data_IF_655980443518
#
_entry.id   IF_655980443518
#
_cell.length_a   1.000
_cell.length_b   1.000
_cell.length_c   1.000
_cell.angle_alpha   90.00
_cell.angle_beta   90.00
_cell.angle_gamma   90.00
#
_symmetry.space_group_name_H-M   'P 1'
#
loop_
_entity.id
_entity.type
_entity.pdbx_description
1 polymer ?
#
# COMPACT_ATOMS: atom_id res chain seq x y z
N UNK A 1 1.00 -6.05 19.55
CA UNK A 1 1.39 -6.38 17.78
C UNK A 1 0.14 -6.26 16.66
N UNK A 2 0.31 -5.15 15.67
CA UNK A 2 -1.02 -4.93 14.78
C UNK A 2 -0.20 -5.24 13.59
N UNK A 3 -0.89 -5.55 12.57
CA UNK A 3 -0.32 -5.88 11.46
C UNK A 3 -1.65 -5.40 10.51
N UNK A 4 -1.24 -4.58 9.77
CA UNK A 4 -2.39 -3.42 8.52
C UNK A 4 -2.48 -4.45 7.06
N UNK A 5 -3.66 -5.20 6.83
CA UNK A 5 -3.90 -5.39 5.08
C UNK A 5 -4.41 -4.76 4.58
N UNK A 6 -3.82 -4.51 3.27
CA UNK A 6 -4.76 -3.94 1.82
C UNK A 6 -4.89 -4.37 0.94
N UNK A 7 -4.95 -4.84 0.19
CA UNK A 7 -5.30 -4.95 -1.35
C UNK A 7 -6.30 -3.97 -2.71
N UNK A 8 -6.19 -4.60 -3.67
CA UNK A 8 -6.71 -3.99 -4.88
C UNK A 8 -6.97 -2.35 -4.29
N UNK A 9 -5.78 -1.53 -4.42
CA UNK A 9 -5.46 -0.24 -4.28
C UNK A 9 -5.98 0.67 -5.94
N UNK A 10 -5.73 0.03 -6.98
CA UNK A 10 -6.15 0.35 -8.02
C UNK A 10 -6.06 2.18 -8.72
N UNK A 11 -4.98 2.16 -8.17
CA UNK A 11 -4.24 3.38 -8.12
C UNK A 11 -5.67 4.59 -7.54
N UNK A 12 -6.35 4.17 -6.60
CA UNK A 12 -7.13 5.24 -6.12
C UNK A 12 -6.12 5.64 -4.60
N UNK A 13 -5.54 6.88 -5.27
CA UNK A 13 -4.35 7.56 -4.46
C UNK A 13 -5.63 8.60 -3.39
N UNK A 14 -6.80 8.33 -2.92
CA UNK A 14 -7.40 8.95 -2.03
C UNK A 14 -7.47 8.33 -1.01
N UNK A 15 -7.90 6.63 -1.67
CA UNK A 15 -7.97 5.94 -0.29
C UNK A 15 -6.94 5.24 0.34
N UNK A 16 -5.94 5.07 -0.92
CA UNK A 16 -4.47 4.54 -0.33
C UNK A 16 -3.85 5.58 0.69
N UNK A 17 -4.51 7.41 1.14
CA UNK A 17 -3.75 8.51 1.36
C UNK A 17 -4.44 8.06 2.97
N UNK A 18 -5.89 7.78 2.85
CA UNK A 18 -6.59 7.75 3.52
C UNK A 18 -6.54 6.38 4.89
N UNK A 19 -5.84 5.22 4.02
CA UNK A 19 -5.59 3.89 4.41
C UNK A 19 -4.11 4.36 5.02
N UNK A 20 -3.04 4.73 4.61
CA UNK A 20 -2.02 5.20 5.36
C UNK A 20 -2.05 6.08 6.24
N UNK A 21 -2.80 6.81 6.58
CA UNK A 21 -3.46 7.70 7.53
C UNK A 21 -3.93 6.48 8.61
N UNK A 22 -4.74 6.05 8.99
CA UNK A 22 -5.36 5.28 9.77
C UNK A 22 -3.98 4.27 10.10
N UNK A 23 -3.40 3.58 9.37
CA UNK A 23 -2.05 2.93 9.88
C UNK A 23 -1.74 3.53 10.69
N UNK A 24 -1.16 4.91 10.41
CA UNK A 24 -0.26 5.22 11.68
C UNK A 24 -0.69 5.93 12.38
N UNK A 25 -2.23 6.04 12.52
CA UNK A 25 -2.99 6.81 13.78
C UNK A 25 -3.50 5.43 14.72
N UNK A 26 -3.41 4.09 14.00
CA UNK A 26 -3.39 3.03 14.76
C UNK A 26 -1.93 2.22 15.17
N UNK A 27 -0.98 2.65 14.84
CA UNK A 27 0.42 2.57 14.96
C UNK A 27 1.05 0.78 14.86
N UNK A 28 0.30 0.65 13.58
CA UNK A 28 0.51 -0.65 12.88
C UNK A 28 1.78 -0.80 13.00
N UNK A 29 2.62 -2.40 13.56
CA UNK A 29 4.20 -2.79 13.49
C UNK A 29 4.42 -2.94 11.97
N UNK A 30 3.02 -3.47 10.97
CA UNK A 30 3.99 -3.94 9.50
C UNK A 30 2.11 -3.48 9.14
N UNK A 31 2.66 -3.34 7.64
CA UNK A 31 1.62 -3.61 6.40
C UNK A 31 1.93 -4.45 5.51
N UNK A 32 0.67 -5.14 4.75
CA UNK A 32 1.09 -6.07 3.78
C UNK A 32 -0.23 -5.78 2.93
N UNK A 33 0.32 -5.80 1.89
CA UNK A 33 -0.17 -5.29 0.16
C UNK A 33 -0.26 -6.56 -0.74
N UNK A 34 -1.80 -7.02 -0.78
CA UNK A 34 -2.26 -8.06 -1.50
C UNK A 34 -2.07 -8.10 -3.15
N UNK A 35 -1.79 -6.93 -3.83
CA UNK A 35 -1.33 -6.69 -4.82
C UNK A 35 -2.14 -5.43 -5.46
N UNK A 36 -2.36 -5.90 -6.73
CA UNK A 36 -3.08 -5.08 -7.61
C UNK A 36 -2.99 -3.30 -7.14
N UNK A 37 -1.67 -2.91 -7.02
CA UNK A 37 -1.63 -1.56 -6.92
C UNK A 37 -1.47 -0.62 -8.03
N UNK A 38 -1.36 -1.30 -9.46
CA UNK A 38 -1.36 -0.77 -10.90
C UNK A 38 -0.48 -0.56 -10.96
N UNK A 39 0.10 0.71 -11.04
CA UNK A 39 0.83 1.56 -11.55
C UNK A 39 2.31 2.36 -9.77
N UNK A 40 3.29 2.64 -10.55
CA UNK A 40 4.01 2.89 -9.18
C UNK A 40 4.17 4.09 -8.92
N UNK A 41 2.79 4.89 -9.60
CA UNK A 41 2.58 6.44 -8.73
C UNK A 41 2.03 5.92 -7.20
N UNK A 42 1.32 5.14 -7.15
CA UNK A 42 0.98 4.49 -5.60
C UNK A 42 2.00 4.97 -4.79
N UNK A 43 3.34 4.64 -4.97
CA UNK A 43 4.37 4.80 -4.16
C UNK A 43 4.09 6.11 -3.60
N UNK A 44 3.74 7.06 -4.12
CA UNK A 44 3.88 8.53 -3.48
C UNK A 44 3.59 8.54 -1.88
N UNK A 45 1.78 7.89 -2.41
CA UNK A 45 1.17 7.90 -0.98
C UNK A 45 1.76 7.12 -0.14
N UNK A 46 2.04 6.10 -0.90
CA UNK A 46 2.69 4.66 0.48
C UNK A 46 3.95 4.75 1.42
N UNK A 47 4.52 6.28 0.55
CA UNK A 47 5.62 7.09 1.22
C UNK A 47 5.95 7.56 2.22
N UNK A 48 4.59 8.14 2.65
CA UNK A 48 3.95 8.45 4.26
C UNK A 48 3.65 7.65 5.07
N UNK A 49 3.83 6.11 5.02
CA UNK A 49 3.87 5.16 5.93
C UNK A 49 4.58 5.28 6.88
N UNK A 50 4.55 4.87 7.73
CA UNK A 50 5.83 5.00 9.27
C UNK A 50 5.93 3.37 9.18
N UNK A 51 5.13 2.57 9.25
CA UNK A 51 5.49 1.15 9.57
C UNK A 51 5.96 0.42 8.04
N UNK A 52 7.16 -0.41 8.24
CA UNK A 52 7.36 -1.35 7.28
C UNK A 52 5.99 -1.90 6.38
N UNK A 53 6.36 -1.95 5.08
CA UNK A 53 5.65 -2.61 3.86
C UNK A 53 5.90 -3.74 3.43
N UNK A 54 5.03 -4.42 2.94
CA UNK A 54 5.54 -5.98 2.10
C UNK A 54 4.58 -5.87 1.01
N UNK A 55 4.83 -6.10 0.23
CA UNK A 55 3.93 -6.11 -1.39
C UNK A 55 3.95 -7.37 -1.98
N UNK A 56 2.68 -7.83 -2.61
CA UNK A 56 3.53 -8.59 -3.98
C UNK A 56 2.40 -8.34 -4.67
N UNK A 57 2.86 -9.09 -6.02
CA UNK A 57 2.40 -8.27 -7.37
C UNK A 57 0.99 -9.54 -7.40
N UNK A 58 0.08 -8.37 -7.83
CA UNK A 58 -1.38 -8.98 -8.43
C UNK A 58 -0.89 -9.00 -9.62
N UNK A 59 -2.38 -9.95 -10.72
CA UNK A 59 -2.05 -9.72 -11.92
C UNK A 59 -2.43 -8.83 -12.87
N UNK A 60 -3.31 -7.41 -12.05
CA UNK A 60 -2.62 -6.44 -13.00
C UNK A 60 -1.90 -5.32 -12.58
N UNK A 61 -0.84 -5.76 -11.84
CA UNK A 61 0.47 -5.04 -11.88
C UNK A 61 1.62 -5.16 -12.81
N UNK A 62 1.22 -4.31 -14.21
CA UNK A 62 1.71 -4.16 -15.13
C UNK A 62 3.46 -3.69 -15.27
N UNK A 63 3.42 -2.63 -14.33
CA UNK A 63 4.76 -2.22 -14.10
C UNK A 63 5.70 -2.43 -13.47
N UNK A 64 5.73 -4.43 -13.17
CA UNK A 64 6.88 -5.09 -11.77
C UNK A 64 7.98 -3.96 -11.66
N UNK A 65 8.29 -3.83 -12.59
CA UNK A 65 10.15 -3.44 -12.62
C UNK A 65 10.10 -1.91 -11.94
N UNK A 66 8.83 -1.11 -12.16
CA UNK A 66 9.29 -0.11 -11.22
C UNK A 66 8.10 0.31 -10.33
N UNK A 67 7.06 -1.02 -9.72
CA UNK A 67 6.74 -0.89 -8.73
C UNK A 67 7.48 -1.56 -7.18
#
# INVERSE_FOLDING_TARGET
MKIGIISDTHDNMPKITAAVRLFNEEGVDLVLHAGDFISPITANEFSSLEAPFIGVFGNNDGERLYL
#
